data_IF_188949722711
#
_entry.id   IF_188949722711
#
_cell.length_a   1.000
_cell.length_b   1.000
_cell.length_c   1.000
_cell.angle_alpha   90.00
_cell.angle_beta   90.00
_cell.angle_gamma   90.00
#
_symmetry.space_group_name_H-M   'P 1'
#
loop_
_entity.id
_entity.type
_entity.pdbx_description
1 polymer ?
#
# COMPACT_ATOMS: atom_id res chain seq x y z
N UNK A 1 -22.61 -17.44 -59.32
CA UNK A 1 -24.00 -16.69 -59.13
C UNK A 1 -23.59 -15.89 -57.72
N UNK A 2 -22.73 -16.87 -57.28
CA UNK A 2 -22.13 -16.48 -55.13
C UNK A 2 -21.16 -15.89 -55.04
N UNK A 3 -19.94 -15.84 -56.15
CA UNK A 3 -18.79 -15.07 -56.01
C UNK A 3 -18.75 -13.48 -56.15
N UNK A 4 -19.89 -13.05 -56.84
CA UNK A 4 -20.13 -11.66 -57.40
C UNK A 4 -20.91 -11.10 -56.17
N UNK A 5 -21.70 -12.21 -55.26
CA UNK A 5 -21.96 -11.31 -54.17
C UNK A 5 -21.27 -11.33 -53.14
N UNK A 6 -20.05 -12.25 -52.77
CA UNK A 6 -19.10 -12.08 -51.94
C UNK A 6 -18.13 -10.79 -52.19
N UNK A 7 -17.71 -10.60 -53.80
CA UNK A 7 -16.94 -9.92 -53.84
C UNK A 7 -17.58 -8.29 -53.84
N UNK A 8 -18.87 -8.32 -53.67
CA UNK A 8 -19.72 -7.04 -53.26
C UNK A 8 -19.83 -6.59 -52.06
N UNK A 9 -19.80 -7.67 -51.31
CA UNK A 9 -19.70 -7.76 -49.38
C UNK A 9 -18.40 -7.02 -49.48
N UNK A 10 -17.53 -7.97 -49.92
CA UNK A 10 -16.05 -7.23 -49.55
C UNK A 10 -15.86 -5.77 -49.72
N UNK A 11 -16.01 -5.21 -51.12
CA UNK A 11 -16.24 -3.91 -51.41
C UNK A 11 -17.13 -2.43 -50.64
N UNK A 12 -17.88 -3.17 -49.96
CA UNK A 12 -19.04 -2.39 -49.42
C UNK A 12 -18.23 -2.58 -47.96
N UNK A 13 -17.83 -3.67 -47.05
CA UNK A 13 -17.04 -3.78 -46.15
C UNK A 13 -15.74 -2.79 -46.12
N UNK A 14 -15.26 -3.47 -46.78
CA UNK A 14 -13.52 -2.18 -47.14
C UNK A 14 -14.12 -0.49 -46.89
N UNK A 15 -15.20 -0.38 -47.99
CA UNK A 15 -15.96 1.39 -47.99
C UNK A 15 -15.77 1.76 -46.90
N UNK A 16 -17.19 0.66 -46.04
CA UNK A 16 -17.50 0.95 -44.46
C UNK A 16 -16.20 1.32 -43.64
N UNK A 17 -15.37 0.23 -43.54
CA UNK A 17 -14.13 0.65 -42.65
C UNK A 17 -13.19 1.68 -43.37
N UNK A 18 -12.78 2.03 -44.74
CA UNK A 18 -12.55 3.58 -45.29
C UNK A 18 -13.38 4.55 -44.58
N UNK A 19 -14.49 4.24 -44.92
CA UNK A 19 -15.60 5.56 -44.34
C UNK A 19 -14.87 5.54 -42.84
N UNK A 20 -15.04 4.61 -42.00
CA UNK A 20 -14.98 4.76 -40.71
C UNK A 20 -13.48 5.13 -40.12
N UNK A 21 -12.59 4.83 -40.48
CA UNK A 21 -11.31 5.55 -40.48
C UNK A 21 -10.81 7.08 -41.07
N UNK A 22 -11.88 7.47 -42.13
CA UNK A 22 -12.00 9.12 -42.30
C UNK A 22 -12.94 10.00 -41.41
N UNK A 23 -13.80 9.31 -40.92
CA UNK A 23 -14.77 9.46 -39.70
C UNK A 23 -13.58 10.47 -38.71
N UNK A 24 -13.09 11.07 -38.72
CA UNK A 24 -12.28 12.20 -38.11
C UNK A 24 -13.19 12.58 -37.05
N UNK A 25 -13.54 11.96 -35.92
CA UNK A 25 -14.22 12.17 -34.78
C UNK A 25 -14.58 13.77 -34.62
N UNK A 26 -15.50 14.62 -35.22
CA UNK A 26 -15.33 16.26 -34.45
C UNK A 26 -15.24 16.10 -33.13
N UNK A 27 -14.26 16.81 -32.97
CA UNK A 27 -13.65 17.02 -31.39
C UNK A 27 -12.77 16.59 -31.45
N UNK A 28 -11.42 16.19 -31.79
CA UNK A 28 -10.13 16.22 -31.33
C UNK A 28 -9.73 17.23 -31.68
N UNK A 29 -9.45 18.37 -30.99
CA UNK A 29 -8.83 19.36 -31.13
C UNK A 29 -7.58 18.89 -31.16
N UNK A 30 -6.89 19.57 -32.14
CA UNK A 30 -5.21 19.41 -32.01
C UNK A 30 -4.53 19.75 -30.86
N UNK A 31 -4.27 18.94 -29.92
CA UNK A 31 -3.53 19.18 -28.44
C UNK A 31 -2.12 19.37 -28.77
N UNK A 32 -1.35 20.43 -28.54
CA UNK A 32 0.44 20.63 -28.78
C UNK A 32 1.00 20.14 -27.18
N UNK A 33 1.31 18.77 -27.67
CA UNK A 33 2.12 18.36 -26.54
C UNK A 33 3.78 19.02 -26.45
N UNK A 34 4.19 19.40 -25.61
CA UNK A 34 5.60 20.07 -25.60
C UNK A 34 6.80 19.49 -24.97
N UNK A 35 7.25 18.90 -25.27
CA UNK A 35 8.08 18.04 -24.10
C UNK A 35 9.87 18.79 -24.07
N UNK A 36 10.02 19.21 -22.59
CA UNK A 36 11.21 19.88 -22.93
C UNK A 36 12.66 18.79 -21.89
N UNK A 37 13.24 18.27 -23.12
CA UNK A 37 13.93 17.05 -22.63
C UNK A 37 15.22 17.75 -21.79
N UNK A 38 15.20 18.70 -21.75
CA UNK A 38 16.38 19.90 -21.17
C UNK A 38 16.43 19.29 -19.64
N UNK A 39 15.72 19.45 -19.01
CA UNK A 39 15.97 19.70 -17.23
C UNK A 39 14.58 17.80 -17.03
N UNK A 40 15.65 16.96 -16.16
CA UNK A 40 14.51 16.04 -15.48
C UNK A 40 13.69 17.23 -14.17
N UNK A 41 12.54 17.28 -14.03
CA UNK A 41 11.69 17.79 -13.20
C UNK A 41 11.77 16.33 -11.90
N UNK A 42 12.02 15.50 -11.81
CA UNK A 42 11.84 14.41 -10.99
C UNK A 42 12.48 12.79 -11.48
N UNK A 43 13.05 12.10 -10.17
CA UNK A 43 13.54 10.63 -10.31
C UNK A 43 13.00 9.75 -9.30
N UNK A 44 12.24 8.64 -10.44
CA UNK A 44 11.67 7.95 -9.82
C UNK A 44 12.46 6.86 -8.95
N UNK A 45 12.39 6.02 -8.42
CA UNK A 45 13.16 4.50 -7.31
C UNK A 45 13.14 3.74 -8.44
N UNK A 46 13.87 2.22 -8.61
CA UNK A 46 13.87 1.59 -9.27
C UNK A 46 12.62 0.47 -9.07
N UNK A 47 12.09 1.25 -7.76
CA UNK A 47 11.09 -0.16 -7.37
C UNK A 47 9.57 0.59 -7.51
N UNK A 48 9.77 1.53 -8.13
CA UNK A 48 8.76 2.57 -8.05
C UNK A 48 7.18 2.52 -7.85
N UNK A 49 7.00 1.06 -8.72
CA UNK A 49 5.77 0.30 -9.00
C UNK A 49 5.66 -0.94 -7.46
N UNK A 50 4.73 -0.62 -6.66
CA UNK A 50 4.51 -1.24 -5.14
C UNK A 50 2.86 -2.04 -5.16
N UNK A 51 2.69 -2.66 -4.09
CA UNK A 51 2.04 -3.41 -3.95
C UNK A 51 1.86 -3.72 -2.52
N UNK A 52 0.67 -3.87 -2.01
CA UNK A 52 0.15 -4.17 -0.39
C UNK A 52 -0.56 -5.36 -0.74
N UNK A 53 0.09 -6.52 0.29
CA UNK A 53 -0.82 -7.69 0.67
C UNK A 53 -1.25 -7.67 2.34
N UNK A 54 -2.84 -7.92 1.85
CA UNK A 54 -3.50 -7.49 3.31
C UNK A 54 -3.89 -8.89 4.01
N UNK A 55 -3.98 -8.70 5.31
CA UNK A 55 -4.59 -9.74 6.41
C UNK A 55 -6.16 -9.73 6.85
N UNK A 56 -7.05 -9.28 5.79
CA UNK A 56 -8.46 -9.33 6.01
C UNK A 56 -8.68 -11.07 5.75
N UNK A 57 -9.65 -11.84 6.33
CA UNK A 57 -10.03 -12.83 6.18
C UNK A 57 -11.33 -13.40 5.44
N UNK A 58 -11.45 -14.26 4.69
CA UNK A 58 -12.47 -14.20 3.91
C UNK A 58 -13.85 -13.73 4.14
N UNK A 59 -14.24 -13.37 5.61
CA UNK A 59 -15.58 -13.11 6.16
C UNK A 59 -15.80 -11.58 5.89
N UNK A 60 -14.01 -10.97 6.10
CA UNK A 60 -14.25 -9.78 5.67
C UNK A 60 -15.45 -9.21 4.57
N UNK A 61 -16.23 -8.52 4.30
CA UNK A 61 -17.50 -8.65 3.17
C UNK A 61 -17.41 -6.67 3.54
N UNK A 62 -17.78 -6.06 2.78
CA UNK A 62 -17.97 -4.76 3.09
C UNK A 62 -19.21 -4.57 1.72
N UNK A 63 -20.73 -4.11 2.34
CA UNK A 63 -21.70 -4.08 1.12
C UNK A 63 -22.32 -4.89 0.12
N UNK A 64 -22.20 -5.91 1.05
CA UNK A 64 -22.84 -7.05 0.86
C UNK A 64 -21.32 -8.01 -0.11
N UNK A 65 -20.73 -7.93 -0.26
CA UNK A 65 -19.71 -8.54 -1.35
C UNK A 65 -18.29 -8.45 -0.60
N UNK A 66 -17.44 -10.04 -0.23
CA UNK A 66 -16.71 -10.26 0.11
C UNK A 66 -15.38 -10.60 -0.46
N UNK A 67 -14.71 -9.46 -0.54
CA UNK A 67 -13.71 -9.52 -2.12
C UNK A 67 -12.66 -9.94 -1.84
N UNK A 68 -11.89 -10.28 -0.15
CA UNK A 68 -10.75 -10.85 0.09
C UNK A 68 -10.63 -12.80 0.05
N UNK A 69 -11.88 -12.97 0.08
CA UNK A 69 -11.03 -14.82 -0.22
C UNK A 69 -10.51 -15.56 0.32
N UNK A 70 -9.41 -15.86 -0.92
CA UNK A 70 -8.27 -16.70 -0.47
C UNK A 70 -6.86 -16.02 -0.95
N UNK A 71 -7.18 -14.36 -0.92
CA UNK A 71 -5.99 -13.12 -1.18
C UNK A 71 -5.24 -12.22 0.38
N UNK A 72 -5.26 -13.05 0.66
CA UNK A 72 -4.43 -12.74 2.68
C UNK A 72 -3.16 -13.04 2.61
N UNK A 73 -2.62 -12.50 3.28
CA UNK A 73 -1.15 -12.56 4.17
C UNK A 73 -1.19 -14.18 4.38
N UNK A 74 -2.67 -14.77 5.15
CA UNK A 74 -2.71 -16.05 5.92
C UNK A 74 -2.80 -17.24 4.83
N UNK A 75 -3.71 -17.02 3.90
CA UNK A 75 -4.52 -17.84 2.69
C UNK A 75 -4.15 -17.64 1.34
N UNK A 76 -3.27 -16.76 1.22
CA UNK A 76 -2.90 -16.50 -0.08
C UNK A 76 -2.14 -18.13 -0.72
N UNK A 77 -2.50 -18.67 -2.20
CA UNK A 77 -1.85 -19.30 -2.84
C UNK A 77 -0.57 -19.37 -3.47
N UNK A 78 0.67 -19.45 -1.98
CA UNK A 78 1.74 -19.25 -2.74
C UNK A 78 2.32 -20.04 -3.32
N UNK A 79 1.83 -21.41 -3.92
CA UNK A 79 2.38 -22.25 -5.22
C UNK A 79 1.83 -21.80 -6.43
N UNK A 80 0.81 -20.69 -6.36
CA UNK A 80 0.32 -20.78 -7.71
C UNK A 80 1.48 -19.76 -8.56
N UNK A 81 1.55 -20.31 -10.22
CA UNK A 81 2.95 -20.06 -10.87
C UNK A 81 1.95 -18.92 -11.75
N UNK A 82 0.57 -18.35 -11.91
CA UNK A 82 0.47 -17.12 -12.30
C UNK A 82 1.11 -16.33 -11.35
N UNK A 83 0.54 -16.36 -10.36
CA UNK A 83 1.03 -14.97 -8.80
C UNK A 83 2.29 -15.00 -9.11
N UNK A 84 3.34 -16.19 -8.72
CA UNK A 84 4.37 -15.99 -9.64
C UNK A 84 5.32 -15.37 -10.04
N UNK A 85 4.72 -15.72 -11.44
CA UNK A 85 4.82 -15.09 -12.54
C UNK A 85 4.42 -14.09 -12.79
N UNK A 86 3.20 -13.04 -12.21
CA UNK A 86 2.97 -11.91 -12.31
C UNK A 86 3.47 -10.81 -11.61
N UNK A 87 4.18 -11.01 -9.66
CA UNK A 87 4.87 -10.81 -9.12
C UNK A 87 6.67 -10.51 -10.36
N UNK A 88 7.13 -11.78 -10.39
CA UNK A 88 8.57 -11.55 -11.37
C UNK A 88 7.94 -10.31 -12.46
N UNK A 89 7.36 -10.47 -12.99
CA UNK A 89 6.91 -9.15 -14.33
C UNK A 89 7.19 -8.10 -13.83
N UNK A 90 6.76 -7.68 -12.56
CA UNK A 90 6.74 -5.82 -12.08
C UNK A 90 7.88 -6.15 -11.24
N UNK A 91 9.22 -7.12 -11.42
CA UNK A 91 10.61 -7.17 -10.74
C UNK A 91 11.45 -5.74 -11.47
N UNK A 92 12.02 -4.92 -10.28
CA UNK A 92 11.97 -5.29 -8.89
C UNK A 92 10.74 -4.62 -8.17
N UNK A 93 9.69 -6.08 -7.42
CA UNK A 93 8.78 -5.18 -7.02
C UNK A 93 9.12 -5.57 -5.54
N UNK A 94 8.23 -3.72 -4.73
CA UNK A 94 8.33 -3.96 -3.81
C UNK A 94 7.01 -4.47 -3.07
N UNK A 95 6.56 -5.65 -1.77
CA UNK A 95 5.50 -5.66 -1.19
C UNK A 95 5.30 -4.89 -0.04
N UNK A 96 4.13 -4.26 0.44
CA UNK A 96 3.97 -3.89 2.03
C UNK A 96 3.03 -4.55 2.42
N UNK A 97 3.39 -5.54 3.69
CA UNK A 97 2.70 -6.48 4.19
C UNK A 97 1.80 -5.67 5.47
N UNK A 98 0.70 -5.33 5.51
CA UNK A 98 0.49 -4.61 6.33
C UNK A 98 -1.49 -4.64 6.62
N UNK A 99 -1.92 -3.14 6.32
CA UNK A 99 -3.55 -3.02 6.53
C UNK A 99 -4.08 -3.18 8.06
N UNK A 100 -5.02 -2.79 8.13
CA UNK A 100 -6.00 -2.55 9.28
C UNK A 100 -5.76 -3.38 10.40
N UNK A 101 -5.91 -4.89 10.28
CA UNK A 101 -5.35 -5.71 11.06
C UNK A 101 -4.44 -5.86 11.60
N UNK A 102 -2.91 -5.36 10.87
CA UNK A 102 -1.64 -5.12 11.35
C UNK A 102 -1.52 -5.28 12.91
N UNK A 103 -2.81 -3.88 13.12
CA UNK A 103 -2.51 -3.76 14.87
C UNK A 103 -3.20 -4.66 15.60
N UNK A 104 -3.57 -5.78 15.05
CA UNK A 104 -4.19 -6.49 16.07
C UNK A 104 -3.61 -8.37 15.84
N UNK A 105 -2.55 -7.81 15.33
CA UNK A 105 -1.84 -9.23 14.86
C UNK A 105 -1.08 -9.76 15.91
N UNK A 106 -0.88 -10.88 16.28
CA UNK A 106 0.84 -11.28 17.37
C UNK A 106 1.28 -12.18 15.75
N UNK A 107 2.94 -12.49 16.83
CA UNK A 107 3.46 -13.63 15.48
C UNK A 107 3.71 -14.82 16.60
N UNK A 108 3.95 -15.98 15.96
CA UNK A 108 3.45 -17.29 16.70
C UNK A 108 4.84 -17.73 17.08
N UNK A 109 5.40 -16.96 17.51
CA UNK A 109 7.24 -16.99 17.75
C UNK A 109 7.31 -17.70 19.29
N UNK A 110 8.08 -18.58 19.95
CA UNK A 110 8.11 -19.55 21.45
C UNK A 110 7.64 -18.27 22.43
N UNK A 111 7.72 -16.96 22.22
CA UNK A 111 7.75 -16.15 22.81
C UNK A 111 6.22 -15.57 23.41
N UNK A 112 5.50 -16.40 22.41
CA UNK A 112 4.27 -16.22 22.22
C UNK A 112 3.12 -16.60 23.64
N UNK A 113 4.05 -17.83 23.71
CA UNK A 113 3.32 -18.68 25.22
C UNK A 113 1.70 -18.65 25.58
N UNK A 114 1.06 -18.57 24.46
CA UNK A 114 -0.41 -18.94 23.92
C UNK A 114 -0.61 -19.52 22.72
N UNK A 115 -1.83 -20.14 22.78
CA UNK A 115 -2.29 -20.92 21.25
C UNK A 115 -1.93 -19.69 20.10
N UNK A 116 -1.17 -19.80 19.17
CA UNK A 116 -1.69 -19.07 17.61
C UNK A 116 -3.25 -19.65 16.77
N UNK A 117 -4.13 -18.23 17.16
CA UNK A 117 -5.74 -18.02 16.59
C UNK A 117 -5.77 -17.53 15.44
N UNK A 118 -6.58 -18.08 14.44
CA UNK A 118 -6.88 -16.50 13.35
C UNK A 118 -7.89 -15.87 14.03
N UNK A 119 -7.83 -14.83 13.21
CA UNK A 119 -8.69 -13.77 13.22
C UNK A 119 -9.90 -14.62 13.06
N UNK A 120 -11.46 -13.82 13.95
CA UNK A 120 -12.18 -14.24 14.20
C UNK A 120 -13.54 -13.15 13.74
N UNK A 121 -14.51 -13.70 13.68
CA UNK A 121 -15.33 -12.02 12.72
C UNK A 121 -15.91 -11.62 14.17
N UNK A 122 -15.62 -11.12 14.65
CA UNK A 122 -16.70 -9.87 15.94
C UNK A 122 -17.04 -8.47 15.91
N UNK A 123 -18.32 -8.43 15.67
CA UNK A 123 -18.47 -7.30 15.46
C UNK A 123 -18.89 -5.91 16.70
N UNK A 124 -17.91 -6.60 17.48
CA UNK A 124 -17.91 -5.73 18.90
C UNK A 124 -16.65 -5.42 19.02
N UNK A 125 -15.64 -5.81 18.39
CA UNK A 125 -13.91 -5.52 17.94
C UNK A 125 -13.74 -4.39 17.03
N UNK A 126 -12.28 -3.67 17.37
CA UNK A 126 -12.16 -2.72 16.36
C UNK A 126 -12.18 -3.21 15.08
N UNK A 127 -12.20 -2.89 13.82
CA UNK A 127 -12.51 -3.56 12.57
C UNK A 127 -13.56 -4.55 12.43
N UNK A 128 -13.73 -4.88 13.42
CA UNK A 128 -15.03 -6.10 13.25
C UNK A 128 -14.22 -7.82 13.38
N UNK A 129 -12.98 -7.71 13.89
CA UNK A 129 -11.99 -8.77 14.11
C UNK A 129 -11.18 -9.18 15.60
N UNK A 130 -11.33 -10.03 16.17
CA UNK A 130 -10.61 -10.41 17.38
C UNK A 130 -9.20 -10.23 17.29
N UNK A 131 -8.19 -10.45 17.99
CA UNK A 131 -7.07 -10.15 17.63
C UNK A 131 -6.50 -11.88 16.88
N UNK A 132 -5.53 -11.91 16.09
CA UNK A 132 -5.19 -12.88 15.10
C UNK A 132 -3.98 -13.45 15.33
N UNK A 133 -3.02 -14.27 14.72
CA UNK A 133 -2.16 -14.62 14.69
C UNK A 133 -1.44 -14.93 13.44
N UNK A 134 -0.10 -14.51 13.57
CA UNK A 134 0.17 -15.55 12.33
C UNK A 134 1.19 -16.35 12.57
N UNK A 135 1.15 -17.37 11.89
CA UNK A 135 2.21 -18.55 12.52
C UNK A 135 3.36 -18.78 12.09
N UNK A 136 4.06 -19.32 12.67
CA UNK A 136 5.68 -19.23 11.62
C UNK A 136 5.79 -19.92 10.54
N UNK A 137 5.11 -21.18 10.50
CA UNK A 137 4.94 -22.36 9.59
C UNK A 137 4.49 -21.09 8.17
N UNK A 138 3.45 -20.51 8.59
CA UNK A 138 2.72 -19.11 7.14
C UNK A 138 3.65 -18.13 7.06
N UNK A 139 4.38 -17.70 8.11
CA UNK A 139 5.84 -16.96 7.92
C UNK A 139 7.21 -17.59 7.06
N UNK A 140 7.31 -18.99 7.08
CA UNK A 140 8.30 -19.26 6.29
C UNK A 140 7.28 -19.53 5.21
N UNK A 141 6.66 -20.24 4.50
CA UNK A 141 5.92 -19.88 3.46
C UNK A 141 6.07 -18.79 2.39
N UNK A 142 5.77 -17.85 3.45
CA UNK A 142 5.89 -16.26 2.44
C UNK A 142 7.13 -15.80 2.35
N UNK A 143 8.09 -16.26 3.35
CA UNK A 143 9.26 -15.62 2.66
C UNK A 143 9.87 -16.60 1.50
N UNK A 144 9.65 -17.71 1.52
CA UNK A 144 10.09 -19.16 0.33
C UNK A 144 9.73 -18.05 -0.65
N UNK A 145 8.41 -17.64 -0.98
CA UNK A 145 7.21 -17.01 -2.13
C UNK A 145 8.47 -16.12 -2.37
N UNK A 146 8.43 -15.07 -1.57
CA UNK A 146 9.19 -13.83 -1.46
C UNK A 146 10.81 -14.15 -2.10
N UNK A 147 11.69 -15.10 -1.62
CA UNK A 147 12.86 -15.68 -2.17
C UNK A 147 12.76 -15.69 -3.96
N UNK A 148 11.55 -16.61 -4.38
CA UNK A 148 11.29 -17.29 -5.43
C UNK A 148 11.24 -15.94 -6.41
N UNK A 149 10.34 -15.48 -6.05
CA UNK A 149 9.84 -14.11 -7.01
C UNK A 149 11.07 -12.88 -7.11
N UNK A 150 11.75 -12.49 -5.74
CA UNK A 150 12.53 -11.34 -6.10
C UNK A 150 12.27 -10.45 -5.44
N UNK A 151 10.94 -10.39 -4.68
CA UNK A 151 10.14 -9.18 -3.94
C UNK A 151 10.88 -8.58 -2.96
N UNK A 152 11.35 -7.20 -2.99
CA UNK A 152 11.26 -6.84 -1.51
C UNK A 152 10.21 -6.64 -0.44
N UNK A 153 10.56 -7.01 0.68
CA UNK A 153 9.45 -6.96 1.64
C UNK A 153 9.69 -5.80 2.61
N UNK A 154 8.49 -5.15 2.83
CA UNK A 154 8.21 -4.17 3.51
C UNK A 154 7.13 -5.04 4.46
N UNK A 155 7.16 -5.01 5.88
CA UNK A 155 6.64 -5.76 7.08
C UNK A 155 5.75 -4.90 7.75
N UNK A 156 4.92 -4.88 8.05
CA UNK A 156 4.21 -4.13 9.20
C UNK A 156 3.69 -4.57 10.82
N UNK A 157 4.06 -3.76 11.44
CA UNK A 157 4.18 -4.12 12.95
C UNK A 157 3.08 -4.06 13.64
N UNK A 158 2.61 -4.93 14.88
CA UNK A 158 1.74 -4.41 15.42
C UNK A 158 1.96 -3.39 15.96
N UNK A 159 1.60 -2.11 16.81
CA UNK A 159 2.04 -0.64 17.16
C UNK A 159 0.74 -1.02 18.45
N UNK A 160 0.16 -1.53 18.67
CA UNK A 160 -0.89 -1.43 19.62
C UNK A 160 -0.80 -2.66 20.69
N UNK A 161 0.33 -3.29 20.54
CA UNK A 161 0.60 -4.41 21.47
C UNK A 161 0.90 -3.64 23.10
N UNK A 162 0.29 -4.38 23.98
CA UNK A 162 0.40 -3.91 25.64
C UNK A 162 -0.15 -2.57 25.75
N UNK A 163 -1.16 -1.93 24.87
CA UNK A 163 -1.51 -0.49 25.57
C UNK A 163 -2.43 -0.65 26.11
N UNK A 164 -3.10 0.21 26.08
CA UNK A 164 -4.61 0.62 27.37
C UNK A 164 -5.14 1.73 26.58
N UNK A 165 -6.42 1.43 26.07
CA UNK A 165 -7.70 2.56 25.77
C UNK A 165 -7.74 3.32 27.31
N UNK A 166 -7.46 4.75 26.48
CA UNK A 166 -7.86 5.71 27.38
C UNK A 166 -9.59 6.51 27.27
N UNK A 167 -9.55 7.06 28.21
CA UNK A 167 -11.33 7.43 28.01
C UNK A 167 -11.42 8.24 26.77
N UNK A 168 -10.35 9.07 26.35
CA UNK A 168 -10.70 9.71 24.99
C UNK A 168 -11.00 8.76 23.51
N UNK A 169 -10.90 7.30 23.62
CA UNK A 169 -10.65 6.56 22.67
C UNK A 169 -9.00 6.61 22.27
N UNK A 170 -8.31 6.98 22.19
CA UNK A 170 -7.07 6.81 21.95
C UNK A 170 -6.04 5.69 23.02
N UNK A 171 -5.43 5.23 22.28
CA UNK A 171 -4.16 4.13 22.63
C UNK A 171 -3.13 4.55 23.62
N UNK A 172 -3.18 4.52 25.16
CA UNK A 172 -2.07 4.76 25.22
C UNK A 172 -0.74 3.81 26.31
N UNK A 173 0.20 4.50 27.10
CA UNK A 173 1.52 3.75 27.66
C UNK A 173 2.26 3.25 26.70
N UNK A 174 3.70 2.90 26.65
CA UNK A 174 4.39 2.32 25.83
C UNK A 174 3.83 1.14 24.89
N UNK A 175 4.94 1.07 23.52
CA UNK A 175 4.67 -0.38 23.15
C UNK A 175 5.52 -1.27 23.22
N UNK A 176 5.03 -2.60 23.83
CA UNK A 176 5.08 -3.72 23.86
C UNK A 176 5.96 -4.32 22.71
N UNK A 177 7.43 -4.17 22.53
CA UNK A 177 8.11 -4.56 21.36
C UNK A 177 8.12 -5.76 21.07
N UNK A 178 8.17 -6.78 22.81
CA UNK A 178 8.48 -7.93 22.96
C UNK A 178 8.13 -9.45 21.78
N UNK A 179 6.89 -9.18 21.26
CA UNK A 179 6.30 -10.41 20.48
C UNK A 179 6.98 -9.81 18.87
N UNK A 180 7.03 -8.23 19.02
CA UNK A 180 7.77 -8.01 17.22
C UNK A 180 9.23 -8.31 17.55
N UNK A 181 10.47 -8.00 18.46
CA UNK A 181 11.12 -8.41 18.78
C UNK A 181 11.53 -9.93 18.29
N UNK A 182 10.69 -10.66 19.06
CA UNK A 182 10.47 -12.01 18.72
C UNK A 182 10.58 -12.84 17.54
N UNK A 183 9.65 -11.64 16.51
CA UNK A 183 9.28 -12.01 15.34
C UNK A 183 10.73 -11.33 14.19
N UNK A 184 11.11 -10.63 14.53
CA UNK A 184 12.72 -9.94 13.62
C UNK A 184 13.58 -10.74 14.02
N UNK A 185 13.86 -11.14 15.33
CA UNK A 185 14.74 -12.35 15.76
C UNK A 185 14.80 -13.69 15.15
N UNK A 186 13.77 -14.18 14.81
CA UNK A 186 13.01 -15.41 13.78
C UNK A 186 13.53 -14.91 12.55
N UNK A 187 13.42 -13.81 11.70
CA UNK A 187 13.62 -13.92 10.55
C UNK A 187 14.82 -13.64 9.99
N UNK A 188 15.60 -13.06 10.79
CA UNK A 188 17.12 -12.89 10.98
C UNK A 188 18.07 -14.22 11.38
N UNK A 189 17.19 -14.81 12.28
CA UNK A 189 17.76 -16.38 12.60
C UNK A 189 17.44 -17.49 10.92
N UNK A 190 16.61 -17.02 10.52
CA UNK A 190 16.33 -18.31 9.14
C UNK A 190 17.17 -17.68 8.18
N UNK A 191 17.44 -16.12 7.75
CA UNK A 191 18.39 -15.64 6.93
C UNK A 191 17.30 -15.24 6.03
N UNK A 192 16.12 -14.69 6.73
CA UNK A 192 15.40 -13.86 5.74
C UNK A 192 15.35 -12.45 6.10
N UNK A 193 15.12 -12.12 4.66
CA UNK A 193 15.30 -10.53 3.89
C UNK A 193 13.93 -9.82 3.71
N UNK A 194 14.45 -8.69 4.82
CA UNK A 194 13.37 -8.00 4.59
C UNK A 194 13.77 -6.35 4.56
N UNK A 195 13.32 -5.80 3.60
CA UNK A 195 13.47 -4.67 3.40
C UNK A 195 13.21 -2.75 3.61
N UNK A 196 12.35 -3.16 4.60
CA UNK A 196 11.55 -1.90 5.34
C UNK A 196 10.83 -2.90 6.92
N UNK A 197 10.83 -2.40 8.34
CA UNK A 197 9.92 -3.18 9.08
C UNK A 197 8.85 -1.30 9.14
N UNK A 198 7.92 -1.25 9.05
CA UNK A 198 6.68 -0.32 9.13
C UNK A 198 6.16 -0.39 10.96
N UNK A 199 5.95 0.66 11.75
CA UNK A 199 5.48 -0.01 13.09
C UNK A 199 3.97 0.76 12.72
N UNK A 200 3.18 0.26 13.16
CA UNK A 200 1.34 0.29 12.90
C UNK A 200 0.98 0.47 11.64
N UNK A 201 -0.55 0.59 11.49
CA UNK A 201 -1.24 1.42 10.23
C UNK A 201 -2.34 2.25 10.93
N UNK A 202 -2.55 3.61 10.14
CA UNK A 202 -3.69 4.32 10.45
C UNK A 202 -3.94 5.12 12.21
N UNK A 203 -2.51 5.12 12.50
CA UNK A 203 -2.87 5.44 14.06
C UNK A 203 -2.60 6.90 13.83
N UNK A 204 -2.00 7.65 12.87
CA UNK A 204 -1.70 9.00 13.07
C UNK A 204 -2.60 9.96 13.35
N UNK A 205 -2.63 11.20 13.50
CA UNK A 205 -3.82 12.33 14.04
C UNK A 205 -5.02 11.66 14.28
N UNK A 206 -6.24 12.03 13.35
CA UNK A 206 -7.27 11.42 14.12
C UNK A 206 -7.65 9.86 14.29
N UNK A 207 -6.86 8.89 13.46
CA UNK A 207 -6.75 7.63 13.17
C UNK A 207 -8.36 6.99 12.63
N UNK A 208 -7.72 5.72 12.25
CA UNK A 208 -8.45 4.55 12.09
C UNK A 208 -9.14 3.77 13.19
N UNK A 209 -10.23 3.75 13.86
CA UNK A 209 -10.50 2.61 14.50
C UNK A 209 -10.20 3.18 15.89
N UNK A 210 -8.53 4.12 15.70
CA UNK A 210 -7.51 4.72 17.12
C UNK A 210 -6.91 4.88 16.98
N UNK A 211 -6.56 5.72 17.27
CA UNK A 211 -5.14 6.84 17.61
C UNK A 211 -4.02 6.71 18.37
N UNK A 212 -2.87 6.96 18.38
CA UNK A 212 -1.53 7.37 18.94
C UNK A 212 -1.43 8.52 19.63
N UNK A 213 -0.97 9.32 20.62
CA UNK A 213 -0.28 10.30 20.67
C UNK A 213 0.97 10.46 19.59
N UNK A 214 1.38 11.34 19.29
CA UNK A 214 2.44 11.47 18.38
C UNK A 214 4.03 11.47 19.61
N UNK A 215 3.56 11.72 20.29
CA UNK A 215 4.99 12.12 21.63
C UNK A 215 4.85 10.08 21.92
N UNK A 216 3.92 9.35 21.83
CA UNK A 216 3.86 8.06 22.67
C UNK A 216 4.57 7.47 20.95
N UNK A 217 3.70 7.50 19.90
CA UNK A 217 4.28 7.12 18.91
C UNK A 217 5.86 7.42 18.41
N UNK A 218 6.50 8.56 18.39
CA UNK A 218 8.07 8.77 18.40
C UNK A 218 8.45 8.00 19.13
N UNK A 219 8.14 7.53 20.22
CA UNK A 219 8.78 7.29 21.28
C UNK A 219 8.94 5.55 21.06
N UNK A 220 8.43 4.92 20.41
CA UNK A 220 7.94 3.85 19.87
C UNK A 220 8.58 3.54 18.75
N UNK A 221 8.71 4.65 17.59
CA UNK A 221 9.76 4.96 16.66
C UNK A 221 11.43 4.20 16.82
N UNK A 222 11.42 5.39 18.08
CA UNK A 222 12.56 5.65 18.45
C UNK A 222 13.40 3.95 19.24
N UNK A 223 11.97 3.38 19.70
CA UNK A 223 12.64 1.86 20.53
C UNK A 223 12.32 0.95 19.39
N UNK A 224 11.80 0.97 18.28
CA UNK A 224 11.80 -0.47 16.49
C UNK A 224 13.29 0.52 16.21
N UNK A 225 13.70 1.08 15.66
CA UNK A 225 15.21 1.49 15.45
C UNK A 225 16.09 1.00 16.61
N UNK A 226 16.15 1.30 17.50
CA UNK A 226 16.91 0.88 18.44
C UNK A 226 17.15 -0.81 18.42
N UNK A 227 15.85 -1.25 18.01
CA UNK A 227 15.81 -2.92 18.27
C UNK A 227 16.20 -3.37 17.25
N UNK A 228 15.94 -2.70 15.98
CA UNK A 228 16.68 -3.02 14.52
C UNK A 228 18.15 -3.17 14.30
N UNK A 229 18.50 -2.07 15.37
CA UNK A 229 20.19 -1.77 15.51
C UNK A 229 20.75 -3.25 15.92
N UNK A 230 20.23 -3.28 16.72
CA UNK A 230 20.74 -4.42 17.85
C UNK A 230 20.74 -5.59 17.12
N UNK A 231 19.27 -6.21 16.60
CA UNK A 231 19.18 -7.57 15.91
C UNK A 231 19.83 -7.64 14.98
N UNK A 232 20.19 -6.53 14.02
CA UNK A 232 20.80 -6.45 12.91
C UNK A 232 21.91 -6.02 12.95
N UNK A 233 22.56 -6.37 14.32
CA UNK A 233 24.13 -5.66 14.08
C UNK A 233 25.06 -7.00 13.61
N UNK A 234 26.24 -6.28 12.91
CA UNK A 234 26.79 -6.66 12.24
C UNK A 234 26.43 -7.31 10.66
N UNK A 235 25.04 -7.02 10.47
CA UNK A 235 24.55 -7.18 8.88
C UNK A 235 24.90 -6.10 8.23
N UNK A 236 25.36 -6.72 6.52
CA UNK A 236 26.24 -5.26 6.00
C UNK A 236 24.54 -4.49 5.08
N UNK A 237 23.78 -4.89 5.71
CA UNK A 237 22.00 -4.13 5.41
C UNK A 237 21.56 -4.42 5.77
N UNK A 238 20.86 -3.39 6.84
CA UNK A 238 19.85 -2.91 7.43
C UNK A 238 18.55 -2.45 7.21
N UNK A 239 17.27 -3.09 7.14
CA UNK A 239 16.36 -2.92 7.11
C UNK A 239 15.81 -1.35 7.73
N UNK A 240 14.81 -0.72 6.68
CA UNK A 240 14.62 0.63 6.95
C UNK A 240 13.49 0.48 8.31
N UNK A 241 13.21 1.27 8.76
CA UNK A 241 12.39 1.59 9.76
C UNK A 241 11.49 2.95 9.00
N UNK A 242 10.23 2.16 9.19
CA UNK A 242 9.21 3.24 8.24
C UNK A 242 8.35 3.53 9.13
N UNK A 243 7.22 4.43 8.75
CA UNK A 243 6.25 5.04 9.39
C UNK A 243 5.68 6.07 9.12
N UNK A 244 4.15 6.65 9.68
CA UNK A 244 3.06 6.01 10.16
C UNK A 244 2.04 4.91 9.87
N UNK A 245 2.31 4.53 8.45
CA UNK A 245 1.60 3.78 7.77
C UNK A 245 0.09 4.41 7.42
N UNK A 246 -0.14 5.52 7.88
CA UNK A 246 -1.40 6.68 8.19
C UNK A 246 -1.80 7.66 7.43
N UNK A 247 -3.12 8.50 7.35
CA UNK A 247 -3.35 9.68 7.20
C UNK A 247 -2.23 10.66 7.17
N UNK A 248 -2.53 11.51 6.28
CA UNK A 248 -1.67 12.80 6.27
C UNK A 248 -1.78 13.80 7.73
N UNK A 249 -1.83 14.04 8.49
CA UNK A 249 -2.45 15.10 9.65
C UNK A 249 -0.48 16.16 9.75
N UNK A 250 -0.58 17.26 9.08
CA UNK A 250 0.40 18.27 9.46
C UNK A 250 1.24 18.18 10.58
N UNK A 251 -0.01 18.64 11.51
CA UNK A 251 0.89 18.89 12.89
C UNK A 251 1.50 17.65 13.22
N UNK A 252 0.59 16.22 13.54
CA UNK A 252 0.91 15.29 13.94
C UNK A 252 2.36 14.81 12.82
N UNK A 253 2.52 14.65 11.73
CA UNK A 253 3.70 14.65 10.97
C UNK A 253 4.99 15.24 11.68
N UNK A 254 4.49 16.59 11.45
CA UNK A 254 5.36 17.62 12.15
C UNK A 254 6.45 17.18 13.17
N UNK A 255 5.27 16.83 13.93
CA UNK A 255 6.06 16.31 15.24
C UNK A 255 7.30 15.05 15.53
N UNK A 256 6.28 14.08 14.32
CA UNK A 256 6.87 12.82 14.30
C UNK A 256 8.41 13.14 13.83
N UNK A 257 8.26 13.58 12.89
CA UNK A 257 9.89 14.40 11.63
C UNK A 257 10.51 14.91 12.93
N UNK A 258 10.26 16.02 13.80
CA UNK A 258 11.40 16.60 14.52
C UNK A 258 11.73 15.66 16.30
N UNK A 259 10.99 14.80 16.22
CA UNK A 259 11.11 13.67 17.36
C UNK A 259 12.36 12.46 17.38
N UNK A 260 12.27 12.60 15.71
CA UNK A 260 12.75 11.15 15.19
C UNK A 260 14.29 11.65 14.24
N UNK A 261 14.41 12.97 14.54
CA UNK A 261 15.76 13.49 13.49
C UNK A 261 17.10 13.12 14.50
N UNK A 262 18.18 13.06 14.01
CA UNK A 262 18.11 13.42 12.51
C UNK A 262 18.15 12.44 11.51
N UNK A 263 18.15 11.14 11.98
CA UNK A 263 18.22 9.56 11.56
C UNK A 263 17.57 8.76 12.21
N UNK A 264 16.46 8.76 13.06
CA UNK A 264 15.85 7.52 13.58
C UNK A 264 14.59 6.80 12.93
N UNK A 265 14.39 7.80 12.11
CA UNK A 265 12.97 7.58 10.41
C UNK A 265 13.51 7.50 9.57
N UNK A 266 13.89 6.20 8.58
CA UNK A 266 13.90 6.24 7.38
C UNK A 266 13.09 6.86 6.43
N UNK A 267 11.92 6.40 6.64
CA UNK A 267 10.67 6.63 5.68
C UNK A 267 10.00 7.16 6.25
N UNK A 268 8.83 7.96 6.03
CA UNK A 268 7.66 8.69 6.67
C UNK A 268 6.31 8.02 5.37
N UNK A 269 5.91 7.52 5.24
CA UNK A 269 4.42 6.95 4.72
C UNK A 269 3.30 7.52 5.14
N UNK A 270 2.72 7.96 4.01
CA UNK A 270 1.23 8.06 3.79
C UNK A 270 0.08 7.57 3.02
N UNK A 271 -0.81 7.58 3.52
CA UNK A 271 -1.97 6.46 2.81
C UNK A 271 -2.89 7.43 1.98
N UNK A 272 -3.45 7.07 0.47
CA UNK A 272 -4.35 7.83 -0.17
C UNK A 272 -5.68 7.01 -0.52
N UNK A 273 -6.83 7.41 -0.15
CA UNK A 273 -7.79 7.56 -0.57
C UNK A 273 -9.16 8.33 -1.14
N UNK A 274 -8.66 8.99 -2.57
CA UNK A 274 -9.26 9.99 -2.68
C UNK A 274 -10.44 10.08 -3.47
N UNK A 275 -10.85 9.02 -3.80
CA UNK A 275 -12.51 8.77 -4.22
C UNK A 275 -13.32 8.60 -3.15
N UNK A 276 -13.04 8.27 -1.89
CA UNK A 276 -14.16 8.07 -0.63
C UNK A 276 -14.72 6.94 -0.88
N UNK A 277 -15.37 6.54 -0.18
CA UNK A 277 -15.84 4.87 0.14
C UNK A 277 -16.58 4.08 -1.13
N UNK A 278 -15.68 2.61 -0.84
CA UNK A 278 -16.62 1.55 -1.61
C UNK A 278 -18.29 1.59 -1.76
N UNK A 279 -18.95 2.00 -1.48
CA UNK A 279 -20.43 2.05 -1.85
C UNK A 279 -20.97 3.00 -2.20
N UNK A 280 -20.18 4.29 -2.96
CA UNK A 280 -20.52 5.25 -3.35
C UNK A 280 -20.65 4.69 -4.71
N UNK A 281 -21.77 5.35 -5.46
CA UNK A 281 -22.44 5.37 -6.92
C UNK A 281 -22.05 5.82 -7.57
N UNK A 282 -21.23 7.11 -7.28
CA UNK A 282 -20.53 7.92 -8.21
C UNK A 282 -19.31 7.67 -8.31
N UNK A 283 -18.73 6.42 -8.11
CA UNK A 283 -17.39 6.31 -8.46
C UNK A 283 -16.68 6.53 -9.68
N UNK A 284 -16.98 5.99 -10.68
CA UNK A 284 -16.94 5.96 -12.23
C UNK A 284 -16.91 7.65 -12.12
N UNK A 285 -17.52 8.57 -12.15
CA UNK A 285 -17.66 9.93 -12.20
C UNK A 285 -16.84 10.32 -11.25
N UNK A 286 -16.14 9.93 -10.70
CA UNK A 286 -14.76 10.97 -9.38
C UNK A 286 -14.06 10.11 -10.62
N UNK A 287 -13.56 9.01 -10.96
CA UNK A 287 -12.38 8.59 -11.11
C UNK A 287 -12.03 9.53 -13.10
N UNK A 288 -13.39 9.71 -13.94
CA UNK A 288 -13.60 10.52 -14.54
C UNK A 288 -13.48 11.75 -14.75
N UNK A 289 -13.41 12.18 -13.36
CA UNK A 289 -13.17 13.39 -13.27
C UNK A 289 -11.45 14.03 -12.50
N UNK A 290 -10.82 15.00 -13.23
CA UNK A 290 -9.65 15.45 -12.96
C UNK A 290 -9.53 16.30 -11.62
N UNK A 291 -11.00 17.05 -11.29
CA UNK A 291 -10.47 17.71 -9.95
C UNK A 291 -10.66 16.77 -8.66
N UNK A 292 -10.69 15.75 -8.79
CA UNK A 292 -10.74 14.51 -7.88
C UNK A 292 -9.27 13.89 -7.93
N UNK A 293 -8.70 13.60 -8.87
CA UNK A 293 -7.28 13.44 -9.32
C UNK A 293 -6.39 14.36 -8.90
N UNK A 294 -6.43 15.99 -8.54
CA UNK A 294 -5.67 16.50 -8.28
C UNK A 294 -5.47 17.22 -6.59
N UNK A 295 -7.15 16.42 -6.15
CA UNK A 295 -7.04 16.75 -4.84
C UNK A 295 -6.25 15.88 -3.91
N UNK A 296 -4.82 15.41 -4.26
CA UNK A 296 -3.92 15.26 -3.30
C UNK A 296 -2.88 15.84 -3.57
N UNK A 297 -2.85 16.59 -4.18
CA UNK A 297 -1.32 17.69 -5.05
C UNK A 297 -1.01 18.37 -3.48
N UNK A 298 -1.57 18.89 -2.75
CA UNK A 298 -1.27 19.77 -1.32
C UNK A 298 -0.92 18.88 -0.04
N UNK A 299 -1.67 17.30 0.00
CA UNK A 299 -0.84 16.30 0.90
C UNK A 299 0.69 16.04 0.07
N UNK A 300 0.93 15.83 -0.75
CA UNK A 300 2.57 15.59 -1.48
C UNK A 300 3.37 17.25 -1.13
N UNK A 301 2.64 17.92 -1.76
CA UNK A 301 3.71 19.24 -1.34
C UNK A 301 3.85 19.70 0.14
N UNK A 302 3.01 19.70 0.96
CA UNK A 302 2.91 20.00 2.46
C UNK A 302 3.82 19.41 3.13
N UNK A 303 3.11 17.85 2.85
CA UNK A 303 4.62 16.60 3.61
C UNK A 303 5.88 16.54 2.61
N UNK A 304 6.57 17.34 1.56
CA UNK A 304 7.42 17.65 0.86
C UNK A 304 8.09 19.08 1.89
N UNK A 305 7.31 20.12 1.96
CA UNK A 305 8.04 20.98 2.59
C UNK A 305 8.10 20.69 4.24
N UNK A 306 7.48 19.87 4.95
CA UNK A 306 7.96 19.79 6.34
C UNK A 306 9.11 18.94 5.96
N UNK A 307 9.34 18.06 5.29
CA UNK A 307 10.76 17.41 5.22
C UNK A 307 11.83 18.42 4.27
N UNK A 308 11.91 18.80 3.73
CA UNK A 308 12.66 20.33 3.66
C UNK A 308 13.37 21.11 4.49
N UNK A 309 11.94 21.62 4.92
CA UNK A 309 12.54 22.62 6.31
C UNK A 309 13.01 21.89 7.37
N UNK A 310 12.45 20.22 7.77
CA UNK A 310 13.18 19.71 8.75
C UNK A 310 14.60 19.27 9.09
N UNK A 311 15.56 19.29 7.89
CA UNK A 311 16.88 18.98 8.05
C UNK A 311 17.18 17.86 8.58
N UNK A 312 16.21 17.08 8.02
CA UNK A 312 16.11 14.92 8.09
C UNK A 312 17.09 14.66 6.87
N UNK A 313 17.33 13.13 6.87
CA UNK A 313 17.56 12.26 5.93
C UNK A 313 16.37 11.24 5.13
N UNK A 314 15.20 11.58 6.51
CA UNK A 314 13.79 10.91 5.89
C UNK A 314 13.08 11.01 4.58
N UNK A 315 13.10 10.41 3.80
CA UNK A 315 11.64 10.02 2.45
C UNK A 315 10.92 10.13 2.73
N UNK A 316 10.02 10.68 2.13
CA UNK A 316 8.64 10.09 2.20
C UNK A 316 8.06 9.39 0.89
N UNK A 317 7.00 8.19 1.09
CA UNK A 317 6.39 7.08 0.47
C UNK A 317 5.04 7.48 0.52
N UNK A 318 3.98 6.69 -0.47
CA UNK A 318 2.71 6.39 -0.31
C UNK A 318 2.69 4.89 -0.09
N UNK A 319 2.80 4.65 1.26
CA UNK A 319 2.61 3.72 2.08
C UNK A 319 1.12 2.87 1.66
N UNK A 320 0.08 3.20 1.17
CA UNK A 320 -1.08 2.20 0.90
C UNK A 320 -1.98 3.45 0.01
N UNK A 321 -1.99 3.10 -1.15
CA UNK A 321 -3.64 3.71 -2.39
C UNK A 321 -3.94 2.86 -2.76
N UNK A 322 -5.42 2.91 -2.52
CA UNK A 322 -6.64 2.33 -2.90
C UNK A 322 -7.62 2.90 -3.74
N UNK A 323 -7.58 4.24 -4.02
CA UNK A 323 -8.60 5.18 -4.68
C UNK A 323 -9.89 5.05 -3.96
N UNK A 324 -10.49 4.40 -3.25
CA UNK A 324 -11.69 3.78 -2.80
C UNK A 324 -11.57 2.78 -2.07
N UNK A 325 -11.90 3.49 -0.65
CA UNK A 325 -11.77 2.34 0.77
C UNK A 325 -12.74 1.81 0.94
N UNK A 326 -12.77 0.66 1.77
CA UNK A 326 -13.14 -0.27 2.66
C UNK A 326 -13.77 -1.59 1.28
N UNK A 327 -12.57 -2.07 0.92
CA UNK A 327 -12.15 -2.90 -0.41
C UNK A 327 -12.85 -2.87 -1.54
N UNK A 328 -13.14 -1.39 -2.09
CA UNK A 328 -13.48 -0.81 -3.35
C UNK A 328 -14.65 -1.16 -3.59
N UNK A 329 -14.90 -1.17 -4.92
CA UNK A 329 -16.19 -1.58 -5.21
C UNK A 329 -16.24 -2.44 -6.39
N UNK A 330 -17.01 -3.34 -6.14
CA UNK A 330 -17.04 -4.70 -7.50
C UNK A 330 -17.56 -4.45 -9.04
N UNK A 331 -16.94 -4.28 -9.91
CA UNK A 331 -17.35 -3.88 -11.59
C UNK A 331 -16.32 -2.54 -11.84
N UNK A 332 -16.27 -1.91 -10.57
CA UNK A 332 -15.56 -0.26 -10.38
C UNK A 332 -13.72 -0.42 -10.35
N UNK A 333 -13.30 -0.61 -9.13
CA UNK A 333 -12.19 -0.52 -8.69
C UNK A 333 -11.45 -1.72 -8.92
N UNK A 334 -12.33 -2.82 -9.73
CA UNK A 334 -11.68 -4.08 -10.44
C UNK A 334 -12.02 -4.34 -12.09
N UNK A 335 -12.27 -3.16 -12.75
CA UNK A 335 -12.94 -3.21 -14.07
C UNK A 335 -11.69 -1.88 -14.52
N UNK A 336 -11.91 -1.76 -15.97
CA UNK A 336 -10.55 -1.07 -16.68
C UNK A 336 -11.11 0.28 -16.66
N UNK A 337 -11.87 0.84 -15.99
CA UNK A 337 -11.92 1.91 -15.66
C UNK A 337 -11.17 2.92 -14.58
N UNK A 338 -10.86 1.49 -13.70
CA UNK A 338 -9.83 2.08 -12.86
C UNK A 338 -8.66 2.09 -12.81
N UNK A 339 -7.78 1.98 -14.13
CA UNK A 339 -6.69 2.25 -14.79
C UNK A 339 -6.00 3.61 -14.86
N UNK A 340 -7.72 4.19 -15.17
CA UNK A 340 -7.41 6.09 -15.19
C UNK A 340 -7.13 6.46 -13.96
N UNK A 341 -7.94 6.10 -12.75
CA UNK A 341 -7.10 6.71 -11.70
C UNK A 341 -6.19 6.13 -11.45
N UNK A 342 -5.53 4.87 -11.64
CA UNK A 342 -4.26 4.37 -11.31
C UNK A 342 -3.26 5.16 -12.30
N UNK A 343 -2.92 5.25 -13.28
CA UNK A 343 -2.49 5.32 -14.04
C UNK A 343 -1.73 7.49 -13.58
N UNK A 344 -3.22 8.03 -13.30
CA UNK A 344 -3.00 9.13 -12.92
C UNK A 344 -2.46 9.24 -11.63
N UNK A 345 -2.75 8.90 -10.59
CA UNK A 345 -1.72 8.10 -9.08
C UNK A 345 -0.64 8.34 -9.09
N UNK A 346 0.02 6.90 -10.08
CA UNK A 346 1.34 6.79 -10.50
C UNK A 346 2.03 7.95 -10.87
N UNK A 347 1.47 9.04 -11.51
CA UNK A 347 2.53 10.18 -11.99
C UNK A 347 2.46 11.15 -11.64
N UNK A 348 0.69 11.42 -10.53
CA UNK A 348 1.04 12.60 -10.08
C UNK A 348 1.78 13.24 -9.45
N UNK A 349 1.99 12.67 -8.03
CA UNK A 349 2.75 12.87 -7.38
C UNK A 349 4.54 13.10 -7.51
N UNK A 350 4.94 12.47 -8.85
CA UNK A 350 5.82 12.78 -9.91
C UNK A 350 6.03 14.18 -10.63
N UNK A 351 4.63 14.64 -10.96
CA UNK A 351 4.39 15.82 -11.90
C UNK A 351 4.47 16.61 -10.63
N UNK A 352 3.56 16.48 -9.50
CA UNK A 352 3.68 17.94 -8.65
C UNK A 352 4.43 18.61 -7.86
N UNK A 353 6.03 17.95 -7.77
CA UNK A 353 7.08 18.48 -7.09
C UNK A 353 8.51 18.92 -8.07
N UNK A 354 7.67 19.47 -9.09
CA UNK A 354 8.67 20.69 -10.25
C UNK A 354 9.89 21.07 -10.03
N UNK A 355 10.06 21.23 -8.25
CA UNK A 355 11.24 22.03 -7.98
C UNK A 355 12.16 21.17 -7.02
N UNK A 356 12.16 19.64 -6.75
CA UNK A 356 13.02 18.80 -5.99
C UNK A 356 13.62 17.72 -6.26
N UNK A 357 14.68 18.00 -6.34
CA UNK A 357 15.64 16.02 -6.81
C UNK A 357 14.78 15.27 -5.72
N UNK A 358 13.33 15.78 -5.53
CA UNK A 358 12.67 14.80 -4.32
C UNK A 358 12.68 13.16 -4.85
N UNK A 359 13.25 12.26 -4.03
CA UNK A 359 13.03 10.68 -3.99
C UNK A 359 11.60 10.61 -3.80
N UNK A 360 10.47 11.06 -4.18
CA UNK A 360 9.34 10.40 -4.39
C UNK A 360 9.84 8.96 -4.36
N UNK A 361 9.29 7.75 -3.27
CA UNK A 361 9.98 6.78 -2.67
C UNK A 361 8.74 5.64 -3.65
N UNK A 362 8.54 5.06 -3.23
CA UNK A 362 7.45 3.55 -3.47
C UNK A 362 6.05 4.43 -3.52
N UNK A 363 5.35 3.65 -3.89
CA UNK A 363 3.72 4.12 -4.45
C UNK A 363 3.53 3.22 -4.32
N UNK A 364 2.67 1.70 -3.16
CA UNK A 364 2.33 1.04 -2.77
C UNK A 364 0.67 0.66 -3.23
N UNK A 365 -0.15 0.22 -3.98
CA UNK A 365 -1.52 0.17 -4.62
C UNK A 365 -1.90 -1.10 -3.28
N UNK A 366 -3.01 -1.02 -3.17
CA UNK A 366 -3.85 -1.85 -2.94
C UNK A 366 -4.58 -2.51 -3.38
N UNK A 367 -3.93 -3.93 -3.67
CA UNK A 367 -4.57 -4.98 -4.87
C UNK A 367 -6.10 -5.55 -3.58
N UNK A 368 -7.56 -5.08 -4.79
CA UNK A 368 -8.30 -5.43 -4.37
C UNK A 368 -8.01 -7.26 -4.11
N UNK A 369 -8.40 -7.86 -2.92
CA UNK A 369 -8.87 -9.55 -2.85
C UNK A 369 -8.97 -10.16 -4.14
N UNK A 370 -9.77 -9.73 -5.01
CA UNK A 370 -9.93 -10.95 -6.34
C UNK A 370 -9.31 -10.29 -7.36
N UNK A 371 -8.09 -9.33 -7.08
CA UNK A 371 -6.45 -9.27 -8.39
C UNK A 371 -6.02 -9.96 -7.55
N UNK A 372 -5.96 -10.66 -6.71
CA UNK A 372 -4.82 -11.60 -5.64
C UNK A 372 -4.93 -12.87 -6.40
N UNK A 373 -6.35 -13.31 -6.26
CA UNK A 373 -6.92 -14.31 -6.61
C UNK A 373 -6.61 -14.88 -7.73
N UNK A 374 -6.04 -15.27 -8.56
CA UNK A 374 -5.95 -15.24 -9.72
C UNK A 374 -6.24 -16.76 -10.31
N UNK A 375 -6.87 -17.67 -9.62
CA UNK A 375 -7.61 -18.69 -8.92
C UNK A 375 -8.95 -18.30 -10.26
N UNK A 376 -9.52 -16.82 -10.55
CA UNK A 376 -10.57 -16.11 -11.04
C UNK A 376 -10.15 -15.62 -12.13
N UNK A 377 -8.98 -16.04 -13.17
CA UNK A 377 -8.87 -15.63 -14.59
C UNK A 377 -8.60 -17.20 -15.26
#
# INVERSE_FOLDING_TARGET
MEAAWLLLLLRVLAGLWFSAALLRLPGAAAEVVAVDGRRAVAATGEDFVCATLDWWPPEKCDYGTCAWGRASLLNLDLSNKVLLNAVRAFAPLTLRLGGSLQNKVVYGTADLRRPCTPFVKNASEMHGFTQGCLPMRRWDELNDFFRKSGAKIVFGLNALNGRVLLPDGSQGGPWDYTNAASLIRYTVNKGYRIHGWELGNELSGSGVGTRVGVDQYAADVVALKSLIDRIYEGNPSKPLVIAPGGFFDAGWYTELIAKTKPNLLNVITHHIYNLGPGVDIHLVEKILNPSYLDGMASTFSNLQGILNSAGTSTVAWVGEAGGAYNSGHHLVTDSFVFSFWYAIEVFSPATVLEDAVSLMGLVFFKVSGSAWDVSKV
#
